data_IF_167713070552
#
_entry.id   IF_167713070552
#
_cell.length_a   1.000
_cell.length_b   1.000
_cell.length_c   1.000
_cell.angle_alpha   90.00
_cell.angle_beta   90.00
_cell.angle_gamma   90.00
#
_symmetry.space_group_name_H-M   'P 1'
#
loop_
_entity.id
_entity.type
_entity.pdbx_description
1 polymer ?
#
# COMPACT_ATOMS: atom_id res chain seq x y z
N UNK A 1 -14.00 17.21 -30.70
CA UNK A 1 -13.70 18.64 -29.84
C UNK A 1 -12.68 17.60 -28.73
N UNK A 2 -11.28 17.01 -29.63
CA UNK A 2 -10.50 16.33 -28.90
C UNK A 2 -9.53 17.49 -27.94
N UNK A 3 -10.45 17.76 -26.51
CA UNK A 3 -8.93 18.28 -26.19
C UNK A 3 -7.80 17.75 -25.79
N UNK A 4 -6.62 18.10 -26.28
CA UNK A 4 -5.66 17.47 -26.32
C UNK A 4 -4.97 16.76 -24.84
N UNK A 5 -5.30 15.72 -24.44
CA UNK A 5 -4.60 15.65 -22.97
C UNK A 5 -2.95 15.29 -23.75
N UNK A 6 -2.77 16.36 -22.98
CA UNK A 6 -1.19 16.63 -22.90
C UNK A 6 -0.61 16.17 -21.69
N UNK A 7 -0.42 14.68 -21.72
CA UNK A 7 0.21 14.20 -20.60
C UNK A 7 -1.13 13.22 -19.70
N UNK A 8 -2.26 13.81 -19.01
CA UNK A 8 -3.09 13.46 -18.46
C UNK A 8 -4.36 14.66 -17.64
N UNK A 9 -4.84 14.05 -16.88
CA UNK A 9 -6.06 15.00 -16.49
C UNK A 9 -5.62 14.70 -14.87
N UNK A 10 -5.63 16.28 -14.56
CA UNK A 10 -4.69 16.44 -13.39
C UNK A 10 -5.51 16.16 -12.05
N UNK A 11 -7.15 16.32 -12.16
CA UNK A 11 -7.95 16.00 -11.40
C UNK A 11 -8.09 14.31 -10.83
N UNK A 12 -8.64 13.74 -12.22
CA UNK A 12 -8.29 12.27 -12.06
C UNK A 12 -6.74 11.59 -11.51
N UNK A 13 -6.19 12.30 -11.80
CA UNK A 13 -4.53 11.75 -11.43
C UNK A 13 -4.36 11.78 -9.88
N UNK A 14 -4.93 13.06 -9.44
CA UNK A 14 -4.87 13.31 -7.84
C UNK A 14 -5.96 12.22 -7.01
N UNK A 15 -6.96 12.12 -8.01
CA UNK A 15 -8.43 10.79 -7.27
C UNK A 15 -7.42 9.69 -7.11
N UNK A 16 -6.58 9.33 -8.60
CA UNK A 16 -5.90 7.92 -8.39
C UNK A 16 -4.57 7.94 -6.93
N UNK A 17 -4.14 9.13 -7.35
CA UNK A 17 -2.74 8.97 -5.92
C UNK A 17 -3.45 8.79 -4.88
N UNK A 18 -4.64 9.56 -4.64
CA UNK A 18 -5.63 9.74 -3.34
C UNK A 18 -6.08 8.08 -2.96
N UNK A 19 -6.81 7.12 -4.36
CA UNK A 19 -6.37 5.74 -3.83
C UNK A 19 -5.65 4.91 -4.01
N UNK A 20 -4.87 5.11 -4.21
CA UNK A 20 -3.19 4.38 -3.71
C UNK A 20 -2.38 4.61 -2.42
N UNK A 21 -2.80 5.65 -1.53
CA UNK A 21 -2.61 6.01 -0.50
C UNK A 21 -3.06 5.58 0.29
N UNK A 22 -4.70 5.24 0.17
CA UNK A 22 -6.13 4.91 0.83
C UNK A 22 -5.68 3.27 0.84
N UNK A 23 -5.29 2.76 0.08
CA UNK A 23 -5.10 1.23 -0.26
C UNK A 23 -4.04 0.66 0.47
N UNK A 24 -2.93 1.64 0.53
CA UNK A 24 -1.70 1.39 1.39
C UNK A 24 -1.96 1.56 3.02
N UNK A 25 -2.89 2.29 3.65
CA UNK A 25 -2.97 2.29 4.68
C UNK A 25 -4.07 1.31 5.04
N UNK A 26 -4.88 0.60 4.11
CA UNK A 26 -5.77 -0.21 4.17
C UNK A 26 -5.13 -1.59 4.41
N UNK A 27 -3.48 -1.68 3.33
CA UNK A 27 -2.77 -2.87 3.92
C UNK A 27 -1.87 -2.66 4.75
N UNK A 28 -1.67 -1.74 5.59
CA UNK A 28 -1.16 -1.54 7.03
C UNK A 28 -1.98 -1.83 8.44
N UNK A 29 -3.28 -1.46 7.67
CA UNK A 29 -4.32 -1.51 9.28
C UNK A 29 -4.74 -3.21 9.00
N UNK A 30 -4.63 -4.15 7.69
CA UNK A 30 -5.15 -5.44 7.52
C UNK A 30 -3.97 -5.99 8.10
N UNK A 31 -2.75 -5.74 8.14
CA UNK A 31 -1.26 -6.14 8.76
C UNK A 31 -1.16 -6.39 10.31
N UNK A 32 -1.73 -5.19 10.81
CA UNK A 32 -1.62 -4.60 12.76
C UNK A 32 -2.80 -5.69 12.67
N UNK A 33 -4.08 -5.88 12.43
CA UNK A 33 -4.95 -6.47 13.10
C UNK A 33 -4.62 -8.10 13.09
N UNK A 34 -4.12 -8.71 11.59
CA UNK A 34 -3.78 -9.79 11.62
C UNK A 34 -2.14 -10.01 12.59
N UNK A 35 -2.03 -8.89 13.13
CA UNK A 35 -0.38 -9.19 13.65
C UNK A 35 -1.14 -9.56 15.35
N UNK A 36 -1.76 -9.03 15.68
CA UNK A 36 -2.95 -9.60 17.14
C UNK A 36 -3.43 -10.70 17.23
N UNK A 37 -3.59 -11.29 16.12
CA UNK A 37 -4.59 -12.50 16.01
C UNK A 37 -3.20 -13.14 15.90
N UNK A 38 -1.89 -13.12 15.74
CA UNK A 38 -0.72 -14.26 15.83
C UNK A 38 0.19 -14.02 16.93
N UNK A 39 -0.16 -12.42 17.45
CA UNK A 39 0.36 -12.45 18.70
C UNK A 39 -0.42 -13.95 19.70
N UNK A 40 -1.40 -14.43 19.21
CA UNK A 40 -2.03 -15.27 20.44
C UNK A 40 -1.50 -16.43 20.25
N UNK A 41 -0.23 -16.79 19.18
CA UNK A 41 0.14 -18.03 19.39
C UNK A 41 1.52 -17.88 20.56
N UNK A 42 1.78 -19.64 21.10
CA UNK A 42 1.93 -19.66 22.08
C UNK A 42 0.62 -19.22 23.34
N UNK A 43 -0.05 -18.53 23.53
CA UNK A 43 -1.31 -18.90 24.83
C UNK A 43 -2.35 -19.63 23.90
N UNK A 44 -2.89 -19.41 23.00
CA UNK A 44 -4.28 -20.11 22.23
C UNK A 44 -3.72 -20.99 21.66
N UNK A 45 -2.36 -21.23 21.25
CA UNK A 45 -2.19 -22.53 20.04
C UNK A 45 -0.39 -22.36 20.83
N UNK A 46 0.03 -23.76 20.93
CA UNK A 46 0.89 -24.20 21.38
C UNK A 46 1.85 -25.67 20.64
N UNK A 47 3.05 -25.66 20.86
CA UNK A 47 3.83 -26.60 19.90
C UNK A 47 4.49 -26.28 18.76
N UNK A 48 5.35 -27.82 18.27
CA UNK A 48 6.17 -27.12 17.08
C UNK A 48 5.20 -26.65 16.29
N UNK A 49 3.83 -26.90 15.65
CA UNK A 49 3.28 -25.87 14.93
C UNK A 49 3.11 -24.93 14.95
N UNK A 50 2.67 -24.55 16.54
CA UNK A 50 2.51 -23.00 16.05
C UNK A 50 3.40 -22.48 16.31
N UNK A 51 4.76 -22.77 16.60
CA UNK A 51 6.50 -22.17 16.40
C UNK A 51 6.97 -21.98 15.25
N UNK A 52 6.51 -22.90 14.37
CA UNK A 52 6.86 -22.80 13.14
C UNK A 52 5.55 -21.51 12.04
N UNK A 53 4.46 -21.87 12.54
CA UNK A 53 4.00 -20.59 11.90
C UNK A 53 4.01 -19.50 12.53
N UNK A 54 4.60 -19.04 13.77
CA UNK A 54 5.26 -17.63 13.92
C UNK A 54 6.49 -17.71 13.22
N UNK A 55 7.31 -18.16 13.35
CA UNK A 55 8.37 -18.07 12.23
C UNK A 55 8.33 -17.97 11.00
N UNK A 56 7.04 -18.33 10.23
CA UNK A 56 6.62 -17.98 8.69
C UNK A 56 5.74 -16.54 8.98
N UNK A 57 5.10 -16.19 10.09
CA UNK A 57 4.69 -14.97 9.89
C UNK A 57 5.29 -14.03 9.85
N UNK A 58 6.70 -14.10 10.38
CA UNK A 58 7.51 -12.73 10.14
C UNK A 58 7.84 -12.43 8.52
N UNK A 59 7.92 -13.54 7.87
CA UNK A 59 7.87 -13.70 6.41
C UNK A 59 6.78 -13.08 5.86
N UNK A 60 5.54 -13.72 5.67
CA UNK A 60 4.34 -12.86 5.28
C UNK A 60 4.06 -11.42 5.75
N UNK A 61 4.74 -11.03 7.06
CA UNK A 61 4.58 -9.86 7.21
C UNK A 61 5.64 -8.44 6.60
N UNK A 62 6.60 -9.16 6.18
CA UNK A 62 7.57 -8.35 5.21
C UNK A 62 6.53 -8.64 3.76
N UNK A 63 5.77 -9.30 3.25
CA UNK A 63 5.16 -8.75 2.29
C UNK A 63 4.49 -8.11 2.42
N UNK A 64 3.53 -7.54 3.39
CA UNK A 64 2.85 -6.84 3.93
C UNK A 64 2.92 -5.67 3.71
N UNK A 65 4.05 -5.26 4.22
CA UNK A 65 4.98 -3.82 4.32
C UNK A 65 5.41 -3.43 3.04
N UNK A 66 5.89 -4.26 1.91
CA UNK A 66 6.77 -4.31 0.92
C UNK A 66 5.33 -3.80 -0.27
N UNK A 67 4.15 -4.48 -0.19
CA UNK A 67 2.83 -3.76 -0.53
C UNK A 67 2.48 -2.52 -0.46
N UNK A 68 2.66 -2.13 0.82
CA UNK A 68 2.11 -0.76 1.20
C UNK A 68 3.26 -0.17 0.47
N UNK A 69 4.64 0.18 0.83
CA UNK A 69 5.65 0.97 0.48
C UNK A 69 5.21 1.00 -1.04
N UNK A 70 5.31 -0.14 -1.82
CA UNK A 70 4.94 -0.13 -3.29
C UNK A 70 3.45 0.76 -4.09
N UNK A 71 2.27 0.92 -3.42
CA UNK A 71 1.50 0.96 -3.28
C UNK A 71 1.80 2.87 -2.88
N UNK A 72 2.25 3.40 -1.77
CA UNK A 72 2.83 4.59 -1.30
C UNK A 72 4.01 5.60 -2.65
N UNK A 73 4.90 4.34 -2.66
CA UNK A 73 5.65 4.83 -4.14
C UNK A 73 4.77 5.24 -5.14
N UNK A 74 3.47 4.18 -5.75
CA UNK A 74 3.06 4.35 -6.97
C UNK A 74 2.09 5.90 -6.91
N UNK A 75 1.50 6.14 -5.60
CA UNK A 75 0.88 7.67 -5.48
C UNK A 75 1.73 8.75 -5.38
N UNK A 76 3.34 8.70 -4.87
CA UNK A 76 4.36 9.17 -4.89
C UNK A 76 4.64 9.92 -6.69
N UNK A 77 4.72 8.84 -7.35
CA UNK A 77 4.91 8.93 -8.76
C UNK A 77 3.98 9.54 -9.88
N UNK A 78 2.79 9.12 -9.76
CA UNK A 78 1.52 9.73 -10.01
C UNK A 78 1.34 11.26 -9.90
N UNK A 79 1.97 11.61 -8.61
CA UNK A 79 1.58 12.98 -7.99
C UNK A 79 2.91 13.66 -8.71
N UNK A 80 3.94 13.58 -8.67
CA UNK A 80 5.60 13.67 -9.59
C UNK A 80 4.69 14.22 -10.99
N UNK A 81 4.18 13.61 -11.51
CA UNK A 81 4.02 13.73 -12.75
C UNK A 81 2.63 14.22 -13.41
N UNK A 82 1.72 14.40 -12.28
CA UNK A 82 0.70 15.59 -12.43
C UNK A 82 1.28 17.00 -11.95
N UNK A 83 2.04 17.08 -11.04
CA UNK A 83 3.26 18.20 -10.98
C UNK A 83 3.83 18.55 -12.02
N UNK A 84 4.86 18.01 -13.05
CA UNK A 84 5.22 18.47 -14.43
C UNK A 84 4.06 19.18 -14.88
N UNK A 85 2.71 17.80 -15.58
CA UNK A 85 1.35 18.84 -16.30
C UNK A 85 1.29 19.72 -16.39
N UNK A 86 1.09 20.05 -14.95
CA UNK A 86 0.24 21.40 -14.15
C UNK A 86 1.09 22.78 -14.53
N UNK A 87 2.65 22.20 -14.75
CA UNK A 87 3.97 23.03 -14.49
C UNK A 87 4.08 23.47 -15.96
N UNK A 88 3.90 22.34 -16.76
CA UNK A 88 3.98 23.10 -18.05
C UNK A 88 3.10 23.04 -19.04
N UNK A 89 1.55 23.19 -19.08
CA UNK A 89 0.28 23.93 -18.82
C UNK A 89 0.24 25.06 -18.56
N UNK A 90 0.92 25.57 -17.52
CA UNK A 90 0.81 27.09 -17.02
C UNK A 90 1.50 27.99 -17.85
#
# INVERSE_FOLDING_TARGET
>A
MSHSLLGGDPAEMQAMAAQFTQQADQVRATMTNLDREAAKVGTAWTGPGAMRFKDAWESYRAAFQRMAEELTEASRVINTYRGNIESATR
#
